data_IF_311500064011
#
_entry.id   IF_311500064011
#
_cell.length_a   1.000
_cell.length_b   1.000
_cell.length_c   1.000
_cell.angle_alpha   90.00
_cell.angle_beta   90.00
_cell.angle_gamma   90.00
#
_symmetry.space_group_name_H-M   'P 1'
#
loop_
_entity.id
_entity.type
_entity.pdbx_description
1 polymer ?
#
# COMPACT_ATOMS: atom_id res chain seq x y z
N UNK A 1 -24.71 -3.93 -10.42
CA UNK A 1 -26.26 -3.89 -10.36
C UNK A 1 -26.50 -5.14 -10.24
N UNK A 2 -27.49 -4.70 -8.81
CA UNK A 2 -28.36 -6.08 -7.91
C UNK A 2 -29.69 -6.10 -8.32
N UNK A 3 -30.24 -6.97 -8.24
CA UNK A 3 -31.46 -7.33 -8.81
C UNK A 3 -32.19 -8.55 -7.49
N UNK A 4 -33.36 -8.13 -7.36
CA UNK A 4 -34.12 -9.04 -6.49
C UNK A 4 -35.45 -8.46 -6.09
N UNK A 5 -36.22 -9.38 -5.92
CA UNK A 5 -37.91 -9.24 -5.77
C UNK A 5 -38.06 -8.74 -4.73
N UNK A 6 -39.11 -8.26 -4.80
CA UNK A 6 -39.85 -7.17 -3.57
C UNK A 6 -41.73 -7.96 -3.65
N UNK A 7 -41.70 -8.23 -2.68
CA UNK A 7 -43.51 -8.25 -2.60
C UNK A 7 -44.07 -7.66 -1.19
N UNK A 8 -45.44 -7.19 -1.10
CA UNK A 8 -45.80 -6.03 -0.46
C UNK A 8 -46.41 -7.30 1.00
N UNK A 9 -46.71 -8.32 0.70
CA UNK A 9 -46.16 -9.55 1.77
C UNK A 9 -46.37 -10.74 1.44
N UNK A 10 -45.72 -11.99 1.82
CA UNK A 10 -45.23 -13.02 1.88
C UNK A 10 -46.69 -14.13 1.90
N UNK A 11 -47.73 -13.26 2.50
CA UNK A 11 -48.98 -13.83 2.60
C UNK A 11 -49.28 -14.36 1.04
N UNK A 12 -49.12 -12.94 -0.10
CA UNK A 12 -49.76 -12.87 -0.95
C UNK A 12 -48.91 -13.96 -2.28
N UNK A 13 -49.03 -15.29 -2.59
CA UNK A 13 -48.78 -15.92 -3.40
C UNK A 13 -48.85 -15.89 -4.72
N UNK A 14 -48.05 -14.99 -4.93
CA UNK A 14 -47.70 -14.36 -6.46
C UNK A 14 -46.33 -15.15 -6.52
N UNK A 15 -45.92 -15.01 -8.41
CA UNK A 15 -44.48 -15.87 -8.93
C UNK A 15 -43.94 -15.55 -7.85
N UNK A 16 -42.31 -16.12 -7.68
CA UNK A 16 -41.47 -16.12 -7.22
C UNK A 16 -41.33 -15.44 -5.35
N UNK A 17 -42.46 -15.21 -4.88
CA UNK A 17 -43.01 -14.57 -3.89
C UNK A 17 -42.54 -14.81 -2.29
N UNK A 18 -42.12 -16.09 -2.56
CA UNK A 18 -41.05 -17.11 -1.34
C UNK A 18 -39.48 -16.61 -1.52
N UNK A 19 -38.90 -16.02 -2.50
CA UNK A 19 -37.37 -15.45 -2.46
C UNK A 19 -37.48 -13.65 -2.45
N UNK A 20 -38.61 -13.26 -2.45
CA UNK A 20 -38.71 -12.01 -2.70
C UNK A 20 -38.87 -11.15 -1.59
N UNK A 21 -38.20 -10.16 -1.19
CA UNK A 21 -38.09 -9.26 0.02
C UNK A 21 -39.32 -8.33 0.06
N UNK A 22 -39.96 -8.49 2.01
CA UNK A 22 -40.87 -7.78 1.90
C UNK A 22 -39.99 -6.18 2.13
N UNK A 23 -41.36 -5.01 2.07
CA UNK A 23 -40.78 -3.77 1.94
C UNK A 23 -39.65 -3.49 3.52
N UNK A 24 -39.69 -3.94 4.22
CA UNK A 24 -38.73 -3.81 5.79
C UNK A 24 -37.28 -4.28 5.58
N UNK A 25 -37.79 -6.03 4.79
CA UNK A 25 -36.53 -6.77 4.48
C UNK A 25 -35.83 -6.09 3.26
N UNK A 26 -36.56 -5.29 2.44
CA UNK A 26 -36.12 -4.49 1.46
C UNK A 26 -34.91 -3.86 1.77
N UNK A 27 -35.56 -2.72 2.63
CA UNK A 27 -34.89 -1.79 2.92
C UNK A 27 -33.62 -1.61 4.08
N UNK A 28 -33.56 -3.17 4.82
CA UNK A 28 -32.21 -3.22 5.42
C UNK A 28 -31.43 -4.12 4.32
N UNK A 29 -31.79 -4.67 3.21
CA UNK A 29 -30.95 -4.93 2.40
C UNK A 29 -30.32 -4.24 1.17
N UNK A 30 -31.17 -2.79 1.34
CA UNK A 30 -30.37 -1.94 0.08
C UNK A 30 -29.40 -1.30 1.50
N UNK A 31 -30.00 -0.94 2.36
CA UNK A 31 -28.51 -0.36 3.54
C UNK A 31 -27.59 -1.49 3.60
N UNK A 32 -27.73 -2.85 3.87
CA UNK A 32 -26.13 -3.42 4.20
C UNK A 32 -25.66 -3.69 2.79
N UNK A 33 -25.72 -3.36 1.61
CA UNK A 33 -25.59 -3.26 0.54
C UNK A 33 -24.88 -1.90 0.18
N UNK A 34 -25.33 -0.78 0.72
CA UNK A 34 -24.44 0.88 0.15
C UNK A 34 -23.26 0.50 1.71
N UNK A 35 -23.91 -0.07 2.91
CA UNK A 35 -22.86 -0.10 3.63
C UNK A 35 -21.20 -1.13 3.03
N UNK A 36 -21.65 -2.53 2.68
CA UNK A 36 -20.47 -3.16 2.63
C UNK A 36 -19.53 -2.25 0.84
N UNK A 37 -21.00 -1.54 0.21
CA UNK A 37 -19.74 -0.32 -0.65
C UNK A 37 -18.93 0.52 -0.54
N UNK A 38 -19.55 0.96 0.51
CA UNK A 38 -18.59 2.06 1.39
C UNK A 38 -17.40 1.67 1.74
N UNK A 39 -17.42 -0.01 2.57
CA UNK A 39 -16.72 -0.62 3.06
C UNK A 39 -15.78 -1.35 2.11
N UNK A 40 -15.86 -1.71 0.82
CA UNK A 40 -15.14 -1.88 0.23
C UNK A 40 -14.33 -0.81 -0.91
N UNK A 41 -14.50 0.59 -0.50
CA UNK A 41 -14.38 1.52 -1.35
C UNK A 41 -14.18 1.34 -2.82
N UNK A 42 -13.32 2.65 -3.38
CA UNK A 42 -13.28 2.59 -4.88
C UNK A 42 -12.14 1.47 -5.17
N UNK A 43 -12.94 -0.11 -6.20
CA UNK A 43 -12.03 -0.77 -6.86
C UNK A 43 -11.53 -0.27 -7.65
N UNK A 44 -10.38 0.42 -7.68
CA UNK A 44 -9.41 1.03 -9.10
C UNK A 44 -9.25 -0.38 -10.17
N UNK A 45 -9.50 -0.02 -11.07
CA UNK A 45 -9.33 -0.72 -12.19
C UNK A 45 -7.79 -0.58 -12.54
N UNK A 46 -6.92 0.42 -12.42
CA UNK A 46 -5.35 0.09 -11.85
C UNK A 46 -4.78 -0.64 -10.32
N UNK A 47 -3.70 -1.22 -10.66
CA UNK A 47 -3.41 -1.77 -9.33
C UNK A 47 -2.81 -0.28 -8.42
N UNK A 48 -3.06 0.89 -8.98
CA UNK A 48 -3.17 2.27 -7.49
C UNK A 48 -4.06 2.20 -7.09
N UNK A 49 -3.53 2.32 -5.78
CA UNK A 49 -4.99 2.56 -4.74
C UNK A 49 -4.76 3.62 -4.77
N UNK A 50 -5.64 4.44 -5.00
CA UNK A 50 -5.98 6.35 -4.78
C UNK A 50 -6.00 6.34 -3.34
N UNK A 51 -4.74 6.97 -2.91
CA UNK A 51 -4.65 7.27 -1.41
C UNK A 51 -4.11 8.75 -1.27
N UNK A 52 -5.64 9.18 -0.24
CA UNK A 52 -5.56 10.63 0.29
C UNK A 52 -4.25 11.06 1.07
N UNK A 53 -4.52 12.15 0.90
CA UNK A 53 -3.11 12.87 0.96
C UNK A 53 -2.69 13.11 2.57
N UNK A 54 -3.95 12.67 3.58
CA UNK A 54 -2.99 12.10 4.94
C UNK A 54 -2.67 10.95 4.69
N UNK A 55 -2.96 10.10 4.31
CA UNK A 55 -2.19 8.47 3.95
C UNK A 55 -1.15 8.38 2.98
N UNK A 56 -0.94 9.45 1.97
CA UNK A 56 0.57 9.60 1.18
C UNK A 56 1.40 10.08 2.63
N UNK A 57 0.81 10.87 3.46
CA UNK A 57 1.74 11.98 4.01
C UNK A 57 2.11 10.74 5.12
N UNK A 58 1.36 10.14 5.89
CA UNK A 58 1.41 8.73 7.02
C UNK A 58 2.31 7.72 6.47
N UNK A 59 2.12 7.57 5.43
CA UNK A 59 2.79 6.73 4.31
C UNK A 59 4.46 6.50 4.21
N UNK A 60 4.86 8.26 4.30
CA UNK A 60 6.43 8.45 3.76
C UNK A 60 6.87 8.55 5.34
N UNK A 61 6.11 9.00 6.43
CA UNK A 61 6.53 9.06 7.73
C UNK A 61 7.09 7.64 8.49
N UNK A 62 6.10 6.79 8.11
CA UNK A 62 6.27 4.82 8.68
C UNK A 62 7.62 4.18 7.60
N UNK A 63 7.17 5.01 6.47
CA UNK A 63 7.86 3.36 5.42
C UNK A 63 9.65 3.96 5.74
N UNK A 64 10.21 2.36 5.89
CA UNK A 64 11.73 1.86 6.52
C UNK A 64 12.39 2.69 4.93
N UNK A 65 13.35 3.14 4.87
CA UNK A 65 14.63 3.43 3.82
C UNK A 65 15.69 2.43 4.62
N UNK A 66 16.51 2.21 2.97
CA UNK A 66 17.98 1.62 3.22
C UNK A 66 18.67 2.39 3.54
N UNK A 67 19.34 2.20 5.19
CA UNK A 67 19.99 2.86 5.60
C UNK A 67 21.75 2.16 5.96
N UNK A 68 22.14 2.84 6.57
CA UNK A 68 24.22 2.41 6.75
C UNK A 68 24.32 1.51 7.82
N UNK A 69 24.41 0.59 7.94
CA UNK A 69 24.66 -0.64 9.32
C UNK A 69 25.84 0.00 10.13
N UNK A 70 26.63 0.29 9.09
CA UNK A 70 28.03 0.97 9.91
C UNK A 70 28.72 1.63 8.98
N UNK A 71 29.88 2.66 9.42
CA UNK A 71 30.70 3.25 8.61
C UNK A 71 30.96 2.47 7.48
N UNK A 72 30.87 3.73 6.14
CA UNK A 72 31.23 2.68 5.44
C UNK A 72 32.37 3.69 4.14
N UNK A 73 32.77 3.66 3.74
CA UNK A 73 33.98 4.38 2.94
C UNK A 73 34.02 4.42 1.88
N UNK A 74 33.96 5.50 0.91
CA UNK A 74 34.39 5.75 -0.33
C UNK A 74 34.81 4.69 -1.11
N UNK A 75 34.08 3.63 -2.24
CA UNK A 75 34.89 3.09 -2.94
C UNK A 75 34.55 1.17 -2.50
N UNK A 76 33.90 1.48 -1.46
CA UNK A 76 33.31 -0.12 -0.27
C UNK A 76 32.51 -0.34 -1.69
N UNK A 77 32.25 -1.58 -2.00
CA UNK A 77 31.19 -2.36 -2.50
C UNK A 77 30.03 -2.75 -1.57
N UNK A 78 28.53 -2.08 -1.83
CA UNK A 78 27.83 -2.89 -0.83
C UNK A 78 27.16 -4.26 -1.14
N UNK A 79 27.54 -4.91 0.34
CA UNK A 79 26.66 -5.90 0.53
C UNK A 79 26.11 -6.19 1.50
N UNK A 80 25.58 -7.23 2.02
CA UNK A 80 24.18 -7.42 2.56
C UNK A 80 24.59 -6.93 4.32
N UNK A 81 25.56 -7.02 4.78
CA UNK A 81 25.66 -6.37 6.43
C UNK A 81 26.19 -4.65 6.71
N UNK A 82 26.08 -4.33 5.27
CA UNK A 82 26.39 -2.75 4.78
C UNK A 82 25.16 -2.14 5.64
N UNK A 83 24.21 -2.76 5.28
CA UNK A 83 23.06 -2.38 5.00
C UNK A 83 22.07 -2.46 5.94
N UNK A 84 20.66 -1.67 6.51
CA UNK A 84 19.80 -2.41 7.44
C UNK A 84 18.62 -1.41 6.81
N UNK A 85 16.95 -1.66 6.96
CA UNK A 85 15.88 -1.20 6.56
C UNK A 85 15.49 0.00 8.47
N UNK A 86 15.28 1.43 8.41
CA UNK A 86 15.13 1.94 9.36
C UNK A 86 14.43 3.48 8.67
N UNK A 87 13.41 3.81 9.91
CA UNK A 87 12.97 4.86 9.46
C UNK A 87 14.07 6.33 9.40
N UNK A 88 13.61 7.28 8.96
CA UNK A 88 14.57 8.18 8.36
C UNK A 88 13.52 9.55 7.93
N UNK A 89 14.07 10.64 8.86
CA UNK A 89 13.16 11.63 7.79
C UNK A 89 13.96 12.10 6.34
N UNK A 90 14.84 11.62 5.83
CA UNK A 90 15.71 11.94 5.05
C UNK A 90 14.63 11.94 3.37
N UNK A 91 14.44 12.70 2.52
CA UNK A 91 13.70 13.11 1.43
C UNK A 91 13.50 12.05 0.25
N UNK A 92 15.04 11.67 0.10
CA UNK A 92 15.14 10.85 -1.50
C UNK A 92 16.12 9.76 -1.01
N UNK A 93 15.26 8.54 -0.71
CA UNK A 93 15.37 7.41 -0.38
C UNK A 93 15.20 5.73 -1.53
N UNK A 94 16.27 5.08 -1.16
CA UNK A 94 15.95 3.82 -1.80
C UNK A 94 14.85 3.35 -0.84
N UNK A 95 13.82 2.45 -1.00
CA UNK A 95 12.79 1.30 -0.49
C UNK A 95 13.25 -0.07 -0.63
N UNK A 96 13.87 -0.10 -1.92
CA UNK A 96 14.45 -1.70 -2.11
C UNK A 96 16.00 -2.08 -1.89
N UNK A 97 16.26 -2.57 -0.98
CA UNK A 97 17.29 -2.93 -0.26
C UNK A 97 18.29 -3.55 -1.57
N UNK A 98 17.57 -4.71 -2.02
CA UNK A 98 18.16 -5.19 -3.38
C UNK A 98 18.91 -4.69 -4.55
N UNK A 99 17.93 -3.34 -4.82
CA UNK A 99 18.41 -2.28 -5.85
C UNK A 99 20.12 -1.71 -5.40
N UNK A 100 20.57 -1.97 -4.10
CA UNK A 100 21.29 -1.40 -3.64
C UNK A 100 22.73 -2.43 -3.81
N UNK A 101 22.50 -3.77 -3.82
CA UNK A 101 23.47 -4.43 -3.38
C UNK A 101 24.56 -4.61 -4.96
N UNK A 102 25.64 -4.70 -4.54
CA UNK A 102 27.07 -4.32 -5.85
C UNK A 102 27.20 -3.19 -6.27
N UNK A 103 26.48 -2.15 -5.39
CA UNK A 103 27.07 -0.75 -6.34
C UNK A 103 27.77 -0.43 -5.37
N UNK A 104 28.84 0.28 -5.93
CA UNK A 104 29.88 0.99 -5.25
C UNK A 104 29.57 2.81 -4.66
N UNK A 105 30.21 2.61 -3.34
CA UNK A 105 29.79 3.67 -2.53
C UNK A 105 30.46 5.02 -2.77
N UNK A 106 30.20 6.28 -3.63
CA UNK A 106 31.14 7.03 -3.94
C UNK A 106 31.31 8.04 -2.90
N UNK A 107 30.92 8.58 -1.86
CA UNK A 107 31.51 9.29 -0.52
C UNK A 107 31.12 8.53 0.91
N UNK A 108 32.17 8.92 1.41
CA UNK A 108 31.88 8.19 2.97
C UNK A 108 30.42 8.40 4.02
N UNK A 109 30.18 7.28 4.41
CA UNK A 109 28.46 7.20 4.62
C UNK A 109 28.94 7.09 6.58
N UNK A 110 28.39 7.81 7.56
CA UNK A 110 28.28 7.08 8.20
C UNK A 110 26.87 6.28 9.28
N UNK A 111 27.81 5.43 10.01
CA UNK A 111 26.29 4.59 10.64
C UNK A 111 24.83 5.05 10.82
N UNK A 112 24.15 4.38 10.40
CA UNK A 112 22.88 4.82 10.44
C UNK A 112 22.56 6.43 9.46
N UNK A 113 22.90 6.91 8.74
CA UNK A 113 22.62 7.15 7.40
C UNK A 113 21.50 6.68 6.47
N UNK A 114 20.74 7.56 5.83
CA UNK A 114 19.79 7.33 4.46
C UNK A 114 20.98 7.03 3.03
N UNK A 115 20.74 6.20 2.80
CA UNK A 115 21.42 5.91 1.47
C UNK A 115 20.50 6.23 0.42
N UNK A 116 21.15 7.20 -0.56
CA UNK A 116 20.35 8.01 -1.67
C UNK A 116 21.44 7.43 -2.98
N UNK A 117 20.54 7.51 -4.12
CA UNK A 117 21.07 7.09 -5.10
C UNK A 117 21.97 8.09 -5.97
N UNK A 118 22.43 9.14 -5.60
CA UNK A 118 23.33 9.84 -5.95
C UNK A 118 24.60 9.89 -5.14
N UNK A 119 24.91 8.56 -4.15
CA UNK A 119 26.00 8.56 -3.61
C UNK A 119 26.16 6.87 -3.92
N UNK A 120 25.58 6.62 -5.04
CA UNK A 120 25.81 4.78 -5.64
C UNK A 120 26.21 5.22 -6.82
N UNK A 121 27.65 4.41 -7.49
CA UNK A 121 27.75 3.83 -9.06
C UNK A 121 27.37 2.40 -9.32
N UNK A 122 27.35 1.79 -10.54
CA UNK A 122 27.34 0.90 -10.61
C UNK A 122 28.68 0.39 -10.71
N UNK A 123 29.53 -1.00 -10.27
CA UNK A 123 30.56 -1.32 -9.90
C UNK A 123 31.09 -1.69 -11.84
N UNK A 124 31.76 -0.52 -11.95
CA UNK A 124 32.49 -0.87 -13.44
C UNK A 124 33.09 -2.09 -13.36
N UNK A 125 33.05 -3.49 -14.66
CA UNK A 125 33.42 -4.42 -14.96
C UNK A 125 35.63 -4.28 -15.23
#
# INVERSE_FOLDING_TARGET
VIEKHLTLGKIMKMEDHESALNPDEFSNFTKTIKECFIALGLISKTNDFDMSESEKSYRKMIRRHVTSSRNIKKGTVISAEDLVLKRTSSENFIHDINSVYNRVIIKDIEKNKAINQDILKWKEN
#
